data_IF_378031355227
#
_entry.id   IF_378031355227
#
_cell.length_a   1.000
_cell.length_b   1.000
_cell.length_c   1.000
_cell.angle_alpha   90.00
_cell.angle_beta   90.00
_cell.angle_gamma   90.00
#
_symmetry.space_group_name_H-M   'P 1'
#
loop_
_entity.id
_entity.type
_entity.pdbx_description
1 polymer ?
#
# COMPACT_ATOMS: atom_id res chain seq x y z
N UNK A 1 -20.99 -23.44 2.45
CA UNK A 1 -21.91 -22.34 1.40
C UNK A 1 -23.02 -21.08 2.01
N UNK A 2 -22.43 -20.31 3.00
CA UNK A 2 -22.97 -19.22 3.72
C UNK A 2 -22.27 -17.87 3.29
N UNK A 3 -21.11 -17.72 2.59
CA UNK A 3 -20.96 -16.51 2.21
C UNK A 3 -21.05 -15.92 1.31
N UNK A 4 -21.53 -15.94 0.44
CA UNK A 4 -22.16 -15.31 -1.20
C UNK A 4 -22.98 -14.19 -1.47
N UNK A 5 -24.32 -14.21 0.26
CA UNK A 5 -24.95 -13.03 0.25
C UNK A 5 -24.40 -11.90 0.77
N UNK A 6 -23.85 -11.84 1.75
CA UNK A 6 -23.77 -10.35 2.53
C UNK A 6 -22.73 -9.37 1.86
N UNK A 7 -21.44 -9.99 0.84
CA UNK A 7 -20.87 -8.88 0.12
C UNK A 7 -21.38 -8.80 -0.75
N UNK A 8 -22.56 -9.00 -1.66
CA UNK A 8 -22.38 -8.97 -2.86
C UNK A 8 -23.13 -7.26 -3.22
N UNK A 9 -23.18 -6.42 -2.31
CA UNK A 9 -23.80 -5.27 -2.42
C UNK A 9 -22.60 -4.41 -2.63
N UNK A 10 -21.24 -4.62 -1.36
CA UNK A 10 -19.64 -4.07 -1.52
C UNK A 10 -18.64 -4.28 -3.15
N UNK A 11 -19.10 -5.60 -3.40
CA UNK A 11 -18.71 -5.41 -4.93
C UNK A 11 -19.32 -5.07 -5.96
N UNK A 12 -20.42 -4.71 -5.94
CA UNK A 12 -21.44 -3.86 -7.06
C UNK A 12 -20.01 -2.62 -7.44
N UNK A 13 -20.44 -1.93 -8.36
CA UNK A 13 -19.53 -0.87 -8.71
C UNK A 13 -18.23 -0.48 -8.48
N UNK A 14 -17.33 -1.90 -8.35
CA UNK A 14 -15.64 -1.74 -8.75
C UNK A 14 -15.36 -2.11 -9.90
N UNK A 15 -14.13 -1.35 -10.32
CA UNK A 15 -13.93 -1.31 -11.78
C UNK A 15 -12.47 -1.61 -11.00
N UNK A 16 -11.67 -2.34 -11.93
CA UNK A 16 -9.86 -2.92 -11.66
C UNK A 16 -9.08 -2.55 -12.64
N UNK A 17 -8.41 -1.73 -13.34
CA UNK A 17 -7.46 -1.44 -14.31
C UNK A 17 -6.53 -1.83 -13.80
N UNK A 18 -5.38 -3.22 -14.78
CA UNK A 18 -4.55 -3.18 -14.64
C UNK A 18 -4.53 -5.26 -13.78
N UNK A 19 -5.77 -5.25 -13.53
CA UNK A 19 -5.90 -6.30 -12.55
C UNK A 19 -5.11 -7.57 -13.19
N UNK A 20 -5.61 -7.90 -14.44
CA UNK A 20 -4.89 -9.35 -15.12
C UNK A 20 -3.33 -9.08 -14.85
N UNK A 21 -2.61 -7.91 -15.21
CA UNK A 21 -1.27 -8.51 -15.16
C UNK A 21 -0.97 -8.34 -13.15
N UNK A 22 -1.50 -8.01 -12.80
CA UNK A 22 -1.52 -8.27 -11.29
C UNK A 22 -1.75 -9.92 -11.03
N UNK A 23 -2.48 -10.94 -11.08
CA UNK A 23 -3.19 -11.85 -11.05
C UNK A 23 -1.84 -12.37 -11.86
N UNK A 24 -1.47 -12.12 -13.01
CA UNK A 24 -0.50 -13.21 -13.83
C UNK A 24 0.59 -12.95 -12.90
N UNK A 25 1.32 -12.17 -12.97
CA UNK A 25 2.65 -11.79 -11.98
C UNK A 25 2.63 -12.33 -10.84
N UNK A 26 1.10 -12.66 -9.95
CA UNK A 26 1.37 -13.15 -8.29
C UNK A 26 1.33 -14.97 -8.96
N UNK A 27 1.09 -15.30 -9.95
CA UNK A 27 1.05 -17.19 -10.39
C UNK A 27 2.77 -17.80 -9.98
N UNK A 28 3.74 -17.14 -9.94
CA UNK A 28 4.91 -17.66 -9.50
C UNK A 28 5.24 -17.14 -8.17
N UNK A 29 4.06 -16.52 -7.14
CA UNK A 29 4.54 -16.44 -5.73
C UNK A 29 3.81 -14.60 -5.15
N UNK A 30 4.29 -14.15 -4.18
CA UNK A 30 3.55 -12.65 -4.27
C UNK A 30 3.82 -11.87 -4.41
N UNK A 31 2.75 -11.00 -5.23
CA UNK A 31 3.05 -9.59 -5.75
C UNK A 31 2.96 -8.40 -4.40
N UNK A 32 3.39 -7.60 -4.67
CA UNK A 32 3.37 -6.13 -3.84
C UNK A 32 2.95 -5.31 -4.26
N UNK A 33 2.05 -4.60 -3.81
CA UNK A 33 1.36 -3.55 -4.21
C UNK A 33 0.91 -2.59 -3.27
N UNK A 34 2.34 -1.33 -3.66
CA UNK A 34 2.26 -0.04 -3.27
C UNK A 34 0.65 0.80 -3.38
N UNK A 35 0.40 1.11 -2.33
CA UNK A 35 -0.61 2.40 -2.72
C UNK A 35 -0.77 3.26 -1.16
N UNK A 36 -1.44 5.05 -1.45
CA UNK A 36 -1.75 5.28 -0.55
C UNK A 36 -3.41 5.32 0.15
N UNK A 37 -3.33 5.93 1.02
CA UNK A 37 -4.54 5.93 1.71
C UNK A 37 -5.84 6.95 1.23
N UNK A 38 -6.05 6.15 -0.35
CA UNK A 38 -7.10 6.99 -1.11
C UNK A 38 -7.94 5.63 -1.24
N UNK A 39 -9.71 6.40 -1.66
CA UNK A 39 -11.16 5.99 -1.83
C UNK A 39 -11.04 4.53 -0.95
N UNK A 40 -11.71 4.17 -1.57
CA UNK A 40 -12.22 2.88 -0.35
C UNK A 40 -11.29 1.20 -0.29
N UNK A 41 -10.22 1.44 0.00
CA UNK A 41 -9.34 -0.27 0.12
C UNK A 41 -10.01 -1.00 0.62
N UNK A 42 -11.00 -0.94 1.56
CA UNK A 42 -11.59 -2.55 1.92
C UNK A 42 -12.58 -2.95 0.92
N UNK A 43 -13.45 -1.84 0.08
CA UNK A 43 -14.20 -2.32 -1.10
C UNK A 43 -13.14 -3.29 -2.56
N UNK A 44 -12.20 -2.49 -2.58
CA UNK A 44 -11.22 -3.33 -3.24
C UNK A 44 -10.19 -4.03 -3.46
N UNK A 45 -10.61 -4.24 -1.71
CA UNK A 45 -9.79 -5.61 -1.19
C UNK A 45 -10.66 -6.76 -1.36
N UNK A 46 -11.79 -6.48 -1.09
CA UNK A 46 -12.76 -7.82 -1.29
C UNK A 46 -13.31 -8.19 -2.62
N UNK A 47 -13.00 -7.19 -3.15
CA UNK A 47 -13.49 -7.44 -4.55
C UNK A 47 -12.49 -8.29 -4.69
N UNK A 48 -10.81 -8.46 -4.67
CA UNK A 48 -9.80 -8.90 -5.34
C UNK A 48 -9.66 -9.88 -4.67
N UNK A 49 -10.18 -10.41 -3.19
CA UNK A 49 -10.59 -11.46 -2.90
C UNK A 49 -11.81 -12.38 -3.11
N UNK A 50 -12.06 -11.87 -3.93
CA UNK A 50 -13.49 -12.51 -4.46
C UNK A 50 -12.81 -12.95 -6.13
N UNK A 51 -12.34 -12.30 -6.90
CA UNK A 51 -11.86 -12.43 -8.17
C UNK A 51 -10.12 -12.69 -8.48
N UNK A 52 -9.56 -12.81 -7.03
CA UNK A 52 -8.05 -13.04 -7.25
C UNK A 52 -7.81 -14.27 -6.35
N UNK A 53 -5.99 -13.87 -6.38
CA UNK A 53 -5.56 -15.03 -5.46
C UNK A 53 -4.99 -14.67 -3.97
N UNK A 54 -6.05 -13.55 -3.43
CA UNK A 54 -6.13 -13.15 -2.03
C UNK A 54 -5.21 -12.73 -1.59
N UNK A 55 -5.36 -11.81 -0.25
CA UNK A 55 -4.74 -10.63 0.31
C UNK A 55 -3.87 -10.96 1.45
N UNK A 56 -3.10 -10.83 1.42
CA UNK A 56 -2.41 -10.69 2.71
C UNK A 56 -1.56 -8.98 2.80
N UNK A 57 -1.85 -8.15 4.27
CA UNK A 57 -1.71 -7.27 4.57
C UNK A 57 -1.26 -7.13 5.77
N UNK A 58 -0.76 -5.70 6.38
CA UNK A 58 -0.93 -5.52 7.19
C UNK A 58 -1.30 -4.25 7.98
N UNK A 59 -2.08 -3.89 9.12
CA UNK A 59 -2.72 -3.25 9.62
C UNK A 59 -2.12 -2.64 11.17
N UNK A 60 -2.12 -1.29 11.28
CA UNK A 60 -1.84 -0.79 12.44
C UNK A 60 -2.47 -1.21 14.02
N UNK A 61 -2.37 -1.10 14.96
CA UNK A 61 -2.86 -1.78 15.84
C UNK A 61 -3.53 -0.75 17.05
N UNK A 62 -4.79 -0.38 16.39
CA UNK A 62 -4.78 1.06 17.16
C UNK A 62 -5.89 0.47 18.51
N UNK A 63 -5.84 1.73 19.73
CA UNK A 63 -6.81 1.75 20.34
C UNK A 63 -8.27 2.34 20.22
N UNK A 64 -9.32 2.01 21.16
CA UNK A 64 -8.71 0.71 21.67
C UNK A 64 -9.16 -0.91 21.02
N UNK A 65 -8.29 -2.14 22.31
CA UNK A 65 -8.05 -2.94 21.26
C UNK A 65 -9.25 -3.78 20.46
N UNK A 66 -10.78 -3.21 20.78
CA UNK A 66 -11.14 -4.05 20.94
C UNK A 66 -11.91 -3.36 19.44
N UNK A 67 -11.66 -1.99 19.15
CA UNK A 67 -11.51 -1.38 17.60
C UNK A 67 -11.27 -2.23 16.81
N UNK A 68 -9.64 -2.27 17.00
CA UNK A 68 -8.82 -3.19 16.36
C UNK A 68 -9.12 -4.64 15.66
N UNK A 69 -10.07 -5.39 16.76
CA UNK A 69 -10.40 -7.07 16.94
C UNK A 69 -11.48 -7.04 15.69
N UNK A 70 -12.40 -6.00 15.90
CA UNK A 70 -13.58 -5.59 15.08
C UNK A 70 -13.14 -5.10 13.36
N UNK A 71 -11.94 -4.51 13.23
CA UNK A 71 -11.36 -4.11 12.31
C UNK A 71 -11.11 -5.26 11.43
N UNK A 72 -10.18 -5.83 11.77
CA UNK A 72 -9.67 -6.99 11.62
C UNK A 72 -10.74 -8.57 11.34
N UNK A 73 -11.38 -8.61 11.82
CA UNK A 73 -12.88 -9.27 11.87
C UNK A 73 -13.68 -9.38 10.66
N UNK A 74 -13.90 -7.92 10.16
CA UNK A 74 -14.54 -7.35 9.12
C UNK A 74 -13.66 -7.53 7.93
N UNK A 75 -12.23 -7.67 7.93
CA UNK A 75 -11.80 -7.93 6.62
C UNK A 75 -11.27 -9.55 6.81
N UNK A 76 -10.65 -9.83 7.89
CA UNK A 76 -11.05 -11.51 7.58
C UNK A 76 -12.41 -11.89 6.86
N UNK A 77 -13.85 -11.68 7.47
CA UNK A 77 -14.40 -11.72 6.86
C UNK A 77 -14.98 -11.33 5.44
N UNK A 78 -14.53 -10.63 4.97
CA UNK A 78 -14.12 -10.18 3.27
C UNK A 78 -13.00 -11.15 2.60
N UNK A 79 -12.22 -12.06 3.19
CA UNK A 79 -11.60 -12.79 2.97
C UNK A 79 -9.75 -12.48 2.73
N UNK A 80 -9.34 -11.30 3.48
CA UNK A 80 -7.98 -10.76 3.88
C UNK A 80 -7.18 -11.60 4.32
N UNK A 81 -6.18 -11.53 4.78
CA UNK A 81 -5.32 -11.89 5.59
C UNK A 81 -4.83 -10.92 6.90
N UNK A 82 -4.91 -10.38 8.09
CA UNK A 82 -4.18 -9.50 8.38
C UNK A 82 -3.25 -9.65 9.39
N UNK A 83 -2.13 -9.03 9.13
CA UNK A 83 -1.08 -8.91 10.36
C UNK A 83 -1.18 -7.38 11.70
N UNK A 84 -1.20 -8.07 12.30
CA UNK A 84 -1.56 -6.44 13.30
C UNK A 84 -0.29 -5.77 13.88
N UNK A 85 -0.04 -4.44 13.46
CA UNK A 85 1.40 -4.25 13.62
C UNK A 85 1.28 -3.40 15.34
N UNK A 86 2.01 -3.40 16.55
CA UNK A 86 1.98 -2.23 17.27
C UNK A 86 2.85 -1.60 17.48
N UNK A 87 3.13 -0.19 18.08
CA UNK A 87 3.71 0.78 18.10
C UNK A 87 5.31 0.00 18.64
N UNK A 88 6.29 0.29 17.80
CA UNK A 88 7.76 0.05 17.47
C UNK A 88 8.07 -1.71 17.29
N UNK A 89 6.88 -2.33 17.00
CA UNK A 89 6.77 -3.78 16.38
C UNK A 89 7.55 -3.71 15.05
N UNK A 90 8.33 -4.59 14.88
CA UNK A 90 8.80 -4.64 13.11
C UNK A 90 8.24 -6.10 12.48
N UNK A 91 7.53 -5.76 11.69
CA UNK A 91 6.32 -7.10 10.85
C UNK A 91 7.48 -7.29 10.18
N UNK A 92 8.18 -6.70 9.24
CA UNK A 92 8.93 -7.04 8.32
C UNK A 92 9.29 -8.79 7.82
N UNK A 93 9.62 -8.74 9.07
CA UNK A 93 10.25 -10.72 8.93
C UNK A 93 9.04 -11.20 8.96
N UNK A 94 7.58 -11.27 9.83
CA UNK A 94 6.95 -11.72 9.91
C UNK A 94 6.11 -11.82 8.25
N UNK A 95 6.09 -10.52 8.01
CA UNK A 95 5.03 -10.37 6.72
C UNK A 95 5.93 -11.28 5.30
N UNK A 96 7.47 -11.53 5.51
CA UNK A 96 8.20 -11.79 4.45
C UNK A 96 7.85 -13.60 4.82
N UNK A 97 8.27 -13.98 5.82
CA UNK A 97 7.80 -15.61 6.24
C UNK A 97 6.26 -16.05 5.43
N UNK A 98 4.86 -14.90 6.30
CA UNK A 98 3.81 -14.65 5.75
C UNK A 98 3.28 -15.23 4.55
N UNK A 99 4.32 -14.69 3.64
CA UNK A 99 3.63 -14.57 2.20
C UNK A 99 4.88 -15.21 1.39
N UNK A 100 6.08 -15.62 1.53
CA UNK A 100 7.21 -16.53 0.65
C UNK A 100 6.28 -17.41 0.10
N UNK A 101 6.52 -17.72 -1.25
CA UNK A 101 6.36 -18.64 -1.69
C UNK A 101 4.78 -19.20 -1.83
N UNK A 102 4.09 -17.85 -1.66
CA UNK A 102 2.27 -17.87 -1.83
C UNK A 102 2.22 -17.67 -2.94
N UNK A 103 1.14 -17.87 -3.42
CA UNK A 103 0.10 -17.11 -4.69
C UNK A 103 -1.23 -15.86 -3.89
N UNK A 104 -0.78 -14.53 -3.54
CA UNK A 104 -1.03 -13.81 -3.19
C UNK A 104 -0.79 -12.25 -3.39
N UNK A 105 -1.73 -11.44 -3.33
CA UNK A 105 -1.67 -10.07 -3.68
C UNK A 105 -0.94 -9.53 -2.04
N UNK A 106 0.35 -8.32 -1.76
CA UNK A 106 0.45 -8.13 -1.07
C UNK A 106 0.02 -6.20 -0.87
N UNK A 107 -1.02 -6.00 -0.47
CA UNK A 107 -1.09 -4.22 -0.57
C UNK A 107 -0.49 -4.03 0.48
N UNK A 108 0.15 -2.47 0.53
CA UNK A 108 1.17 -2.03 1.56
C UNK A 108 0.25 -0.34 1.26
N UNK A 109 -0.42 0.28 2.50
CA UNK A 109 -0.52 1.47 2.06
C UNK A 109 1.02 2.24 3.36
N UNK A 110 1.76 2.90 1.94
CA UNK A 110 2.95 3.53 2.44
C UNK A 110 3.18 5.12 2.06
N UNK A 111 2.21 5.60 1.77
CA UNK A 111 2.29 7.16 1.35
C UNK A 111 2.55 7.75 2.59
N UNK A 112 2.82 7.10 3.77
CA UNK A 112 3.25 8.03 4.90
C UNK A 112 4.20 6.80 5.61
N UNK A 113 5.60 7.86 6.51
CA UNK A 113 6.25 6.80 7.38
C UNK A 113 5.72 7.06 8.57
N UNK A 114 5.79 5.85 9.34
CA UNK A 114 5.28 5.95 10.91
C UNK A 114 6.61 5.46 11.95
N UNK A 115 7.38 4.78 10.58
CA UNK A 115 8.67 3.87 11.47
C UNK A 115 9.69 4.96 11.87
N UNK A 116 10.00 6.26 11.71
CA UNK A 116 10.68 7.22 11.72
C UNK A 116 12.32 6.74 11.01
N UNK A 117 11.81 5.85 9.80
CA UNK A 117 12.92 5.54 8.66
C UNK A 117 12.55 5.92 7.36
N UNK A 118 11.36 6.67 7.50
CA UNK A 118 11.21 6.70 5.84
C UNK A 118 12.07 7.81 4.24
N UNK A 119 11.35 7.36 3.91
CA UNK A 119 12.13 7.60 2.41
C UNK A 119 11.78 8.90 2.04
N UNK A 120 12.32 9.91 1.78
CA UNK A 120 11.95 11.37 1.09
C UNK A 120 11.84 11.15 -0.43
N UNK A 121 10.89 11.15 -1.14
CA UNK A 121 10.66 11.14 -2.26
C UNK A 121 9.73 12.72 -3.04
N UNK A 122 9.91 12.74 -4.06
CA UNK A 122 8.82 14.03 -4.93
C UNK A 122 7.75 13.27 -5.03
N UNK A 123 6.53 13.73 -4.23
CA UNK A 123 5.52 13.75 -4.44
C UNK A 123 4.34 14.71 -4.91
N UNK A 124 3.56 14.65 -6.37
CA UNK A 124 3.46 16.18 -6.73
C UNK A 124 3.94 17.27 -6.97
N UNK A 125 3.71 18.16 -6.02
CA UNK A 125 4.19 19.23 -6.11
C UNK A 125 5.57 19.60 -4.77
N UNK A 126 5.39 18.50 -3.76
CA UNK A 126 6.86 18.60 -2.67
C UNK A 126 7.09 17.78 -2.55
N UNK A 127 8.61 17.67 -1.42
CA UNK A 127 8.70 16.27 -0.93
C UNK A 127 7.98 15.62 0.17
N UNK A 128 7.60 14.15 -0.02
CA UNK A 128 7.00 13.79 1.04
C UNK A 128 7.91 12.22 1.64
N UNK A 129 7.94 12.40 3.11
CA UNK A 129 8.56 11.23 4.13
C UNK A 129 7.31 9.85 3.83
N UNK A 130 7.69 8.86 2.98
CA UNK A 130 7.12 7.69 2.65
C UNK A 130 7.74 6.49 3.30
N UNK A 131 6.83 5.36 3.53
CA UNK A 131 7.52 4.31 4.17
C UNK A 131 8.06 3.26 2.76
N UNK A 132 9.11 2.97 3.30
CA UNK A 132 9.81 2.36 2.30
C UNK A 132 9.73 1.17 2.60
N UNK A 133 8.38 0.11 2.91
CA UNK A 133 7.74 -1.13 3.33
C UNK A 133 7.96 -2.18 1.83
N UNK A 134 7.00 -1.09 1.16
CA UNK A 134 6.68 -1.79 -0.27
C UNK A 134 8.09 -2.24 -1.05
N UNK A 135 8.69 -1.31 -0.93
CA UNK A 135 10.34 -1.35 -2.20
C UNK A 135 11.13 -2.08 -1.28
N UNK A 136 11.23 -2.32 -0.18
CA UNK A 136 12.28 -3.16 1.02
C UNK A 136 11.43 -4.85 0.80
N UNK A 137 10.22 -4.51 0.65
CA UNK A 137 9.83 -6.07 0.67
C UNK A 137 10.33 -7.01 -0.73
N UNK A 138 9.65 -6.04 -1.64
CA UNK A 138 9.51 -6.82 -3.08
C UNK A 138 11.40 -7.04 -3.56
N UNK A 139 12.17 -5.97 -3.01
CA UNK A 139 13.55 -6.22 -3.53
C UNK A 139 13.85 -7.46 -2.23
N UNK A 140 13.57 -7.89 -1.18
CA UNK A 140 13.70 -8.77 -0.13
C UNK A 140 13.41 -10.42 -0.88
N UNK A 141 11.82 -10.13 -1.45
CA UNK A 141 11.73 -11.48 -1.91
C UNK A 141 11.72 -11.84 -3.37
N UNK A 142 12.57 -10.66 -4.01
CA UNK A 142 12.83 -10.48 -5.53
C UNK A 142 11.64 -11.16 -6.46
N UNK A 143 10.65 -10.14 -5.96
CA UNK A 143 9.30 -10.16 -6.51
C UNK A 143 8.50 -8.77 -6.97
N UNK A 144 7.79 -8.96 -7.90
CA UNK A 144 7.28 -7.52 -8.89
C UNK A 144 6.71 -6.45 -7.27
N UNK A 145 6.98 -5.37 -7.84
CA UNK A 145 6.05 -4.54 -7.41
C UNK A 145 5.30 -3.96 -8.08
N UNK A 146 4.11 -3.47 -8.16
CA UNK A 146 2.90 -2.87 -8.49
C UNK A 146 2.61 -1.60 -7.74
N UNK A 147 1.95 -0.19 -8.45
CA UNK A 147 1.40 0.78 -7.60
C UNK A 147 0.13 0.64 -8.09
N UNK A 148 -1.38 1.21 -6.97
CA UNK A 148 -2.10 1.45 -6.92
C UNK A 148 -2.80 2.40 -6.76
N UNK A 149 -3.54 3.43 -7.55
CA UNK A 149 -4.66 4.30 -6.67
C UNK A 149 -6.47 3.67 -6.84
N UNK A 150 -6.95 4.42 -5.36
CA UNK A 150 -8.28 4.34 -5.75
C UNK A 150 -8.59 5.57 -5.50
N UNK A 151 -9.71 5.96 -6.37
CA UNK A 151 -10.49 6.58 -6.74
C UNK A 151 -12.25 6.26 -6.44
N UNK A 152 -13.17 7.23 -6.06
CA UNK A 152 -14.82 7.28 -6.00
C UNK A 152 -15.42 7.80 -7.99
N UNK A 153 -15.54 7.19 -7.95
CA UNK A 153 -16.72 7.57 -9.83
C UNK A 153 -18.20 7.45 -8.80
N UNK A 154 -18.83 8.25 -10.16
CA UNK A 154 -20.38 8.19 -10.29
C UNK A 154 -21.39 7.97 -8.88
N UNK A 155 -20.50 9.31 -8.17
CA UNK A 155 -21.25 9.58 -6.57
C UNK A 155 -22.48 10.03 -6.55
N UNK A 156 -23.41 9.65 -6.10
CA UNK A 156 -24.78 9.74 -6.24
C UNK A 156 -25.47 9.73 -4.41
N UNK A 157 -26.32 9.89 -4.44
CA UNK A 157 -26.60 10.20 -2.18
C UNK A 157 -27.03 8.70 -1.91
N UNK A 158 -26.72 7.52 -3.15
CA UNK A 158 -26.96 6.10 -2.75
C UNK A 158 -25.21 5.57 -2.34
N UNK A 159 -24.55 6.37 -2.98
CA UNK A 159 -22.89 5.93 -2.59
C UNK A 159 -22.26 6.07 -3.54
N UNK A 160 -20.71 5.93 -3.75
CA UNK A 160 -19.75 5.93 -5.64
C UNK A 160 -19.53 4.66 -5.93
N UNK A 161 -18.99 4.52 -6.67
CA UNK A 161 -18.46 3.25 -7.60
C UNK A 161 -16.86 3.77 -7.26
N UNK A 162 -16.15 2.74 -6.88
CA UNK A 162 -14.70 2.20 -6.83
C UNK A 162 -14.06 1.61 -7.94
N UNK A 163 -12.91 2.88 -8.50
CA UNK A 163 -12.19 2.49 -9.37
C UNK A 163 -10.75 2.38 -8.66
N UNK A 164 -10.16 1.68 -9.18
CA UNK A 164 -8.58 1.07 -8.84
C UNK A 164 -7.98 0.89 -10.24
N UNK A 165 -7.10 2.01 -9.73
CA UNK A 165 -6.03 2.14 -11.48
C UNK A 165 -4.74 1.38 -10.75
N UNK A 166 -4.17 0.15 -11.52
CA UNK A 166 -3.05 -0.40 -10.90
C UNK A 166 -1.98 -0.20 -12.15
N UNK A 167 -0.70 -0.27 -11.91
CA UNK A 167 0.63 0.35 -12.71
C UNK A 167 1.83 -0.84 -12.60
N UNK A 168 2.32 -1.29 -13.13
CA UNK A 168 3.56 -2.70 -13.26
C UNK A 168 3.63 -3.60 -13.60
N UNK A 169 4.52 -4.12 -13.48
CA UNK A 169 5.19 -3.66 -12.71
C UNK A 169 6.47 -2.71 -12.44
N UNK A 170 6.61 -2.30 -11.30
CA UNK A 170 7.71 -1.04 -11.62
C UNK A 170 8.88 -1.74 -11.14
N UNK A 171 9.71 -0.78 -12.44
CA UNK A 171 11.30 -0.75 -12.45
C UNK A 171 11.92 0.37 -11.66
N UNK A 172 12.77 -0.15 -10.73
CA UNK A 172 13.88 0.92 -10.29
C UNK A 172 15.21 1.62 -11.97
N UNK A 173 14.96 2.27 -11.87
CA UNK A 173 16.21 3.06 -13.10
C UNK A 173 17.10 2.32 -12.97
N UNK A 174 17.78 2.17 -14.60
CA UNK A 174 19.26 1.47 -13.92
C UNK A 174 20.33 2.80 -14.06
N UNK A 175 20.15 3.97 -14.54
CA UNK A 175 21.29 4.76 -14.15
C UNK A 175 20.58 5.67 -13.02
N UNK A 176 20.66 5.14 -11.89
CA UNK A 176 20.50 6.10 -10.91
C UNK A 176 21.31 7.10 -10.15
N UNK A 177 21.37 7.69 -9.73
CA UNK A 177 22.56 9.13 -9.19
C UNK A 177 23.34 8.12 -8.20
N UNK A 178 24.41 8.75 -8.53
CA UNK A 178 25.30 8.19 -7.05
C UNK A 178 24.77 8.08 -5.60
N UNK A 179 25.09 6.94 -4.59
CA UNK A 179 24.02 6.88 -3.38
C UNK A 179 22.59 6.34 -3.32
N UNK A 180 22.11 6.67 -4.39
CA UNK A 180 20.89 5.83 -4.14
C UNK A 180 20.60 4.48 -4.48
N UNK A 181 20.15 3.74 -3.49
CA UNK A 181 20.20 2.09 -3.50
C UNK A 181 18.55 1.77 -4.41
N UNK A 182 18.67 0.29 -4.42
CA UNK A 182 17.28 -0.02 -5.11
C UNK A 182 16.09 0.22 -4.88
N UNK A 183 16.07 0.30 -3.00
CA UNK A 183 15.16 0.57 -2.33
C UNK A 183 14.51 2.22 -2.47
N UNK A 184 15.32 2.88 -2.57
CA UNK A 184 14.58 4.41 -2.61
C UNK A 184 14.52 4.80 -4.25
N UNK A 185 15.32 4.21 -5.04
CA UNK A 185 14.35 3.92 -6.64
C UNK A 185 13.34 3.76 -6.57
N UNK A 186 13.19 2.29 -6.41
CA UNK A 186 11.61 2.10 -6.55
C UNK A 186 10.83 2.73 -5.58
N UNK A 187 11.08 2.99 -4.41
CA UNK A 187 10.75 4.00 -3.55
C UNK A 187 9.70 5.22 -4.43
N UNK A 188 10.78 5.79 -4.93
CA UNK A 188 10.82 7.27 -5.78
C UNK A 188 9.11 6.65 -7.59
N UNK A 189 9.79 5.63 -7.54
CA UNK A 189 9.22 5.13 -8.69
C UNK A 189 7.66 4.70 -8.05
N UNK A 190 7.37 4.23 -7.55
CA UNK A 190 6.15 3.87 -7.40
C UNK A 190 5.01 5.20 -6.80
N UNK A 191 5.74 5.87 -6.02
CA UNK A 191 5.01 7.33 -5.28
C UNK A 191 4.61 8.19 -6.85
N UNK A 192 5.79 7.94 -8.08
CA UNK A 192 5.55 8.79 -9.19
C UNK A 192 4.09 8.57 -9.98
N UNK A 193 4.14 7.03 -10.09
CA UNK A 193 2.81 6.49 -10.32
C UNK A 193 1.74 6.68 -9.68
N UNK A 194 2.21 6.60 -8.30
CA UNK A 194 0.84 6.95 -7.49
C UNK A 194 0.29 8.12 -8.01
N UNK A 195 1.28 9.25 -7.56
CA UNK A 195 0.74 10.56 -7.78
C UNK A 195 0.16 11.04 -9.02
N UNK A 196 0.22 10.64 -9.81
CA UNK A 196 0.21 10.38 -11.51
C UNK A 196 -1.38 9.64 -11.57
N UNK A 197 -1.54 8.70 -10.86
CA UNK A 197 -2.88 8.32 -10.66
C UNK A 197 -3.61 9.60 -10.09
N UNK A 198 -3.37 9.76 -8.70
CA UNK A 198 -4.15 10.46 -7.90
C UNK A 198 -4.58 12.24 -8.70
N UNK A 199 -3.85 12.42 -9.50
CA UNK A 199 -3.92 13.76 -9.93
C UNK A 199 -4.93 14.02 -10.32
N UNK A 200 -5.76 13.39 -11.60
CA UNK A 200 -7.39 13.32 -11.49
C UNK A 200 -7.96 14.09 -10.71
N UNK A 201 -8.21 13.30 -9.08
CA UNK A 201 -8.44 12.90 -7.96
C UNK A 201 -8.31 13.27 -6.71
N UNK A 202 -7.64 14.01 -6.08
CA UNK A 202 -6.54 14.57 -5.50
C UNK A 202 -7.61 14.93 -4.15
N UNK A 203 -8.92 15.00 -4.04
CA UNK A 203 -9.96 14.98 -3.07
C UNK A 203 -10.36 13.32 -2.35
N UNK A 204 -9.91 12.74 -2.60
CA UNK A 204 -10.13 10.84 -2.89
C UNK A 204 -9.14 10.55 -1.63
N UNK A 205 -7.84 11.40 -1.89
CA UNK A 205 -6.88 10.91 -0.35
C UNK A 205 -6.76 11.35 0.42
N UNK A 206 -7.29 10.24 1.62
CA UNK A 206 -7.47 10.66 2.72
C UNK A 206 -6.22 10.62 3.97
N UNK A 207 -5.35 10.96 3.32
CA UNK A 207 -4.24 11.91 3.94
C UNK A 207 -4.48 13.19 5.16
N UNK A 208 -5.06 13.41 6.44
CA UNK A 208 -5.16 13.33 7.42
C UNK A 208 -4.07 14.25 8.48
N UNK A 209 -2.62 13.38 7.69
CA UNK A 209 -1.40 13.68 8.73
C UNK A 209 -0.47 14.63 7.89
N UNK A 210 0.55 14.88 8.67
CA UNK A 210 1.48 15.36 7.61
C UNK A 210 2.88 14.56 7.22
N UNK A 211 2.54 14.81 6.20
CA UNK A 211 3.37 13.97 5.16
C UNK A 211 4.60 14.36 4.24
N UNK A 212 4.51 16.09 3.74
CA UNK A 212 5.21 16.77 3.59
C UNK A 212 6.58 17.04 4.25
N UNK A 213 7.71 17.26 3.60
CA UNK A 213 9.11 17.40 4.47
C UNK A 213 9.02 18.70 5.24
N UNK A 214 8.20 19.85 4.75
CA UNK A 214 7.98 21.47 5.15
C UNK A 214 7.16 21.28 6.26
N UNK A 215 6.09 20.12 6.49
CA UNK A 215 5.23 20.09 7.38
C UNK A 215 5.37 19.09 8.71
N UNK A 216 6.53 18.41 8.55
CA UNK A 216 6.71 17.32 9.48
C UNK A 216 7.56 18.07 10.76
N UNK A 217 7.77 17.65 11.89
CA UNK A 217 8.40 17.99 12.84
C UNK A 217 9.95 18.05 12.70
N UNK A 218 10.25 19.23 12.99
CA UNK A 218 12.09 18.78 12.20
C UNK A 218 12.84 17.83 13.40
N UNK A 219 12.76 17.39 14.47
CA UNK A 219 13.31 16.20 14.92
C UNK A 219 12.94 15.37 14.67
N UNK A 220 11.45 14.98 14.03
CA UNK A 220 11.29 13.36 13.04
C UNK A 220 11.89 13.67 11.87
N UNK A 221 12.27 14.63 11.41
CA UNK A 221 12.58 14.24 9.94
C UNK A 221 14.48 14.70 10.38
N UNK A 222 15.04 15.18 10.87
CA UNK A 222 16.02 14.34 11.49
C UNK A 222 16.71 12.92 12.15
N UNK A 223 15.70 12.63 12.25
CA UNK A 223 16.01 11.13 13.08
C UNK A 223 15.29 10.18 11.97
N UNK A 224 14.63 10.57 10.91
CA UNK A 224 14.09 9.53 9.54
C UNK A 224 15.46 9.82 8.83
N UNK A 225 16.31 10.95 8.67
CA UNK A 225 17.29 10.61 7.48
C UNK A 225 18.88 10.45 8.33
N UNK A 226 19.02 10.81 9.86
CA UNK A 226 20.01 9.71 10.21
C UNK A 226 20.03 8.17 10.74
N UNK A 227 18.70 7.73 10.21
CA UNK A 227 18.40 6.05 10.22
C UNK A 227 18.35 5.61 8.97
N UNK A 228 18.51 6.62 7.73
CA UNK A 228 18.61 6.35 6.49
C UNK A 228 20.16 6.41 6.34
N UNK A 229 20.94 7.53 6.66
CA UNK A 229 22.07 7.30 6.21
C UNK A 229 22.87 6.04 6.85
N UNK A 230 22.49 5.97 8.19
CA UNK A 230 22.58 4.46 9.20
C UNK A 230 22.57 3.17 8.28
N UNK A 231 21.80 2.95 7.68
CA UNK A 231 21.32 1.83 6.75
C UNK A 231 21.96 1.94 5.49
N UNK A 232 22.50 2.68 4.92
CA UNK A 232 23.15 3.13 3.70
C UNK A 232 24.65 2.95 4.21
N UNK A 233 25.21 3.05 5.22
CA UNK A 233 26.42 2.62 5.52
C UNK A 233 26.91 1.31 5.32
#
# INVERSE_FOLDING_TARGET
MLGSRRGAPLLEGVTFEGFDALVEASADGPVILALGHSGSWDRAGAWVCANGPGIVTVAEKVEPPSLFERFVALREGLGMEIIGVGPGESVFSTLVERVRGRSVIVPLLADRDISGSGIEVDLGTGRALVAAGPAALATKLDRPLFAACITYENETSAGADVRVRCVGPISAPTDRAPGVNRVEALTQAWVSEFAAMMADRPQDWHMMQRVYVEDLDPQRLARARAEHERKNR
#
